data_IF_974380413165
#
_entry.id   IF_974380413165
#
_cell.length_a   1.000
_cell.length_b   1.000
_cell.length_c   1.000
_cell.angle_alpha   90.00
_cell.angle_beta   90.00
_cell.angle_gamma   90.00
#
_symmetry.space_group_name_H-M   'P 1'
#
loop_
_entity.id
_entity.type
_entity.pdbx_description
1 polymer ?
#
# COMPACT_ATOMS: atom_id res chain seq x y z
N UNK A 1 -20.02 14.24 -11.55
CA UNK A 1 -19.99 15.19 -12.58
C UNK A 1 -20.64 14.30 -13.53
N UNK A 2 -21.37 15.31 -14.88
CA UNK A 2 -21.32 14.23 -15.36
C UNK A 2 -20.55 14.07 -16.46
N UNK A 3 -20.34 12.84 -17.17
CA UNK A 3 -19.49 11.77 -18.07
C UNK A 3 -18.75 12.64 -18.99
N UNK A 4 -19.34 13.95 -19.61
CA UNK A 4 -18.76 14.76 -20.33
C UNK A 4 -17.54 15.33 -19.68
N UNK A 5 -18.09 16.34 -18.24
CA UNK A 5 -17.18 16.87 -17.40
C UNK A 5 -15.81 16.22 -17.40
N UNK A 6 -16.24 14.90 -16.42
CA UNK A 6 -14.88 14.36 -16.43
C UNK A 6 -13.54 13.93 -17.50
N UNK A 7 -14.85 13.73 -19.02
CA UNK A 7 -13.70 13.34 -19.93
C UNK A 7 -13.29 14.59 -20.45
N UNK A 8 -13.25 16.18 -20.71
CA UNK A 8 -12.74 17.18 -20.99
C UNK A 8 -11.89 17.52 -19.71
N UNK A 9 -11.77 17.60 -18.56
CA UNK A 9 -11.01 17.58 -17.16
C UNK A 9 -9.66 16.50 -17.59
N UNK A 10 -9.77 15.37 -17.68
CA UNK A 10 -9.05 14.17 -18.16
C UNK A 10 -8.05 14.52 -19.31
N UNK A 11 -8.93 15.13 -20.57
CA UNK A 11 -8.36 15.61 -21.93
C UNK A 11 -7.35 16.28 -21.37
N UNK A 12 -7.66 17.64 -20.79
CA UNK A 12 -6.96 18.67 -20.00
C UNK A 12 -5.47 18.20 -19.50
N UNK A 13 -5.67 17.42 -18.26
CA UNK A 13 -4.86 16.69 -17.61
C UNK A 13 -3.81 15.84 -18.46
N UNK A 14 -4.61 15.25 -19.31
CA UNK A 14 -3.32 14.47 -20.47
C UNK A 14 -2.75 15.60 -21.62
N UNK A 15 -2.98 16.54 -21.67
CA UNK A 15 -2.21 17.37 -22.69
C UNK A 15 -1.25 18.25 -21.50
N UNK A 16 -1.19 18.49 -20.11
CA UNK A 16 -0.26 18.83 -19.01
C UNK A 16 0.42 18.35 -18.77
N UNK A 17 0.43 16.31 -19.22
CA UNK A 17 1.21 15.24 -18.54
C UNK A 17 2.12 15.00 -20.01
N UNK A 18 1.45 15.10 -21.36
CA UNK A 18 2.31 15.32 -22.46
C UNK A 18 3.38 16.23 -22.52
N UNK A 19 2.82 17.53 -21.83
CA UNK A 19 3.77 18.92 -22.19
C UNK A 19 5.20 18.48 -21.35
N UNK A 20 4.63 18.13 -19.61
CA UNK A 20 5.36 17.66 -19.16
C UNK A 20 6.59 16.80 -19.11
N UNK A 21 6.17 15.78 -20.02
CA UNK A 21 7.41 14.17 -20.35
C UNK A 21 8.51 14.68 -21.55
N UNK A 22 7.58 15.88 -22.15
CA UNK A 22 8.10 16.09 -22.86
C UNK A 22 8.93 17.04 -22.71
N UNK A 23 9.09 18.21 -21.90
CA UNK A 23 9.90 19.19 -21.71
C UNK A 23 10.55 18.59 -20.82
N UNK A 24 10.94 17.66 -20.12
CA UNK A 24 11.41 17.06 -19.21
C UNK A 24 12.37 16.37 -19.74
N UNK A 25 12.45 15.74 -20.71
CA UNK A 25 12.87 14.80 -21.73
C UNK A 25 13.97 15.83 -22.32
N UNK A 26 13.60 17.07 -23.24
CA UNK A 26 14.15 18.20 -23.43
C UNK A 26 15.39 18.81 -23.36
N UNK A 27 15.10 19.20 -21.48
CA UNK A 27 15.48 20.25 -20.67
C UNK A 27 16.65 20.08 -20.67
N UNK A 28 17.85 20.86 -20.62
CA UNK A 28 19.19 20.75 -20.29
C UNK A 28 19.37 20.65 -18.83
N UNK A 29 18.74 21.12 -18.21
CA UNK A 29 18.56 21.55 -17.06
C UNK A 29 16.97 20.79 -16.47
N UNK A 30 16.78 19.77 -15.85
CA UNK A 30 15.42 18.94 -15.21
C UNK A 30 14.64 20.03 -14.30
N UNK A 31 15.52 20.44 -13.15
CA UNK A 31 15.10 22.22 -12.83
C UNK A 31 13.70 22.29 -13.36
N UNK A 32 14.50 23.22 -13.97
CA UNK A 32 13.60 24.22 -14.61
C UNK A 32 12.62 23.93 -15.48
N UNK A 33 12.09 22.54 -16.16
CA UNK A 33 11.17 22.04 -16.32
C UNK A 33 10.37 21.66 -15.45
N UNK A 34 10.64 20.95 -13.95
CA UNK A 34 9.83 20.88 -13.22
C UNK A 34 9.30 22.40 -12.29
N UNK A 35 10.22 23.37 -12.51
CA UNK A 35 9.91 24.39 -11.48
C UNK A 35 8.36 25.45 -13.12
N UNK A 36 8.92 25.23 -13.99
CA UNK A 36 7.41 25.45 -14.96
C UNK A 36 6.64 24.68 -14.83
N UNK A 37 6.36 23.19 -14.44
CA UNK A 37 5.46 22.57 -14.72
C UNK A 37 4.39 22.89 -13.09
N UNK A 38 5.51 23.19 -11.75
CA UNK A 38 5.06 23.91 -10.50
C UNK A 38 4.14 25.44 -10.77
N UNK A 39 4.33 26.35 -11.31
CA UNK A 39 4.20 27.09 -11.80
C UNK A 39 2.92 26.85 -12.17
N UNK A 40 2.60 26.25 -13.85
CA UNK A 40 1.44 25.97 -14.38
C UNK A 40 0.62 25.11 -12.98
N UNK A 41 1.02 24.86 -12.05
CA UNK A 41 -0.36 23.63 -11.23
C UNK A 41 -0.36 24.48 -10.20
N UNK A 42 0.55 25.57 -9.84
CA UNK A 42 0.31 26.74 -9.19
C UNK A 42 -0.99 27.64 -9.72
N UNK A 43 -1.18 28.07 -10.84
CA UNK A 43 -2.09 28.51 -11.62
C UNK A 43 -3.42 27.89 -12.00
N UNK A 44 -3.41 26.14 -11.90
CA UNK A 44 -4.44 25.97 -11.99
C UNK A 44 -5.01 25.39 -10.87
N UNK A 45 -4.19 25.87 -10.03
CA UNK A 45 -5.13 25.87 -8.30
C UNK A 45 -4.91 24.31 -7.90
N UNK A 46 -4.19 23.31 -8.65
CA UNK A 46 -4.01 21.77 -7.98
C UNK A 46 -3.61 21.57 -6.88
N UNK A 47 -2.83 22.85 -6.11
CA UNK A 47 -2.21 22.33 -4.93
C UNK A 47 -3.19 22.56 -3.46
N UNK A 48 -4.47 23.39 -3.90
CA UNK A 48 -5.54 23.39 -2.90
C UNK A 48 -6.08 22.00 -2.77
N UNK A 49 -5.89 20.83 -3.73
CA UNK A 49 -6.40 19.59 -3.43
C UNK A 49 -5.63 18.63 -2.45
N UNK A 50 -4.32 19.23 -2.83
CA UNK A 50 -3.06 18.37 -2.04
C UNK A 50 -2.75 18.39 -0.62
N UNK A 51 -3.10 19.36 0.02
CA UNK A 51 -2.29 19.77 1.07
C UNK A 51 -0.70 20.36 1.25
N UNK A 52 -0.55 20.23 0.06
CA UNK A 52 1.32 20.24 0.28
C UNK A 52 1.67 21.95 0.34
N UNK A 53 2.57 22.66 1.13
CA UNK A 53 2.88 23.22 1.29
C UNK A 53 3.72 23.60 -0.50
N UNK A 54 3.26 24.88 -0.17
CA UNK A 54 4.01 24.97 -2.29
C UNK A 54 5.00 25.78 -1.90
N UNK A 55 5.62 26.77 -0.90
CA UNK A 55 6.95 27.38 -0.59
C UNK A 55 7.92 26.43 -0.50
N UNK A 56 7.50 25.24 0.24
CA UNK A 56 8.74 24.09 0.62
C UNK A 56 8.53 23.26 -0.39
N UNK A 57 7.22 22.97 -1.70
CA UNK A 57 7.61 22.30 -2.94
C UNK A 57 8.56 23.11 -3.70
N UNK A 58 8.25 24.75 -3.82
CA UNK A 58 9.48 25.02 -4.75
C UNK A 58 10.86 25.65 -4.62
N UNK A 59 11.20 25.26 -2.65
CA UNK A 59 12.45 25.14 -2.53
C UNK A 59 13.05 23.94 -2.44
N UNK A 60 12.16 22.55 -2.27
CA UNK A 60 12.82 21.42 -2.91
C UNK A 60 12.92 21.50 -4.22
N UNK A 61 12.30 21.88 -5.02
CA UNK A 61 12.67 21.55 -6.13
C UNK A 61 13.79 22.63 -7.08
N UNK A 62 14.16 23.84 -5.83
CA UNK A 62 15.54 24.70 -6.13
C UNK A 62 16.56 24.31 -5.97
N UNK A 63 16.53 23.03 -4.66
CA UNK A 63 17.88 22.67 -3.90
C UNK A 63 18.32 21.23 -4.90
N UNK A 64 20.01 21.37 -5.73
CA UNK A 64 20.38 20.35 -6.64
C UNK A 64 20.52 19.39 -5.37
N UNK A 65 20.91 19.35 -4.47
CA UNK A 65 20.97 18.02 -3.32
C UNK A 65 20.12 17.24 -2.84
N UNK A 66 18.86 18.40 -3.43
CA UNK A 66 17.30 17.19 -3.08
C UNK A 66 16.83 15.66 -3.29
N UNK A 67 17.28 15.05 -2.47
CA UNK A 67 17.40 13.22 -3.01
C UNK A 67 15.92 12.63 -3.25
N UNK A 68 14.81 13.42 -2.99
CA UNK A 68 13.57 13.67 -3.50
C UNK A 68 13.69 13.62 -4.98
N UNK A 69 13.84 14.84 -5.43
CA UNK A 69 14.36 14.75 -6.77
C UNK A 69 15.25 14.09 -7.42
N UNK A 70 16.12 13.77 -6.72
CA UNK A 70 17.21 12.83 -7.06
C UNK A 70 15.98 11.32 -7.63
N UNK A 71 15.07 10.99 -7.10
CA UNK A 71 14.34 9.84 -6.57
C UNK A 71 13.11 10.08 -8.03
N UNK A 72 12.85 11.20 -8.06
CA UNK A 72 11.91 11.59 -9.33
C UNK A 72 12.44 11.35 -10.38
N UNK A 73 13.46 11.66 -10.63
CA UNK A 73 14.27 11.90 -11.86
C UNK A 73 14.82 10.54 -12.20
N UNK A 74 15.31 9.60 -11.36
CA UNK A 74 15.71 8.49 -11.21
C UNK A 74 14.26 7.36 -11.67
N UNK A 75 12.98 7.82 -11.47
CA UNK A 75 11.59 7.41 -11.69
C UNK A 75 11.28 7.43 -13.19
N UNK A 76 11.67 8.96 -13.50
CA UNK A 76 11.83 9.34 -14.81
C UNK A 76 12.53 8.71 -15.89
N UNK A 77 13.44 8.91 -15.82
CA UNK A 77 14.55 8.24 -16.71
C UNK A 77 15.24 6.48 -16.55
N UNK A 78 14.68 6.32 -15.75
CA UNK A 78 14.30 4.23 -15.72
C UNK A 78 13.04 3.82 -16.21
N UNK A 79 12.06 4.94 -16.54
CA UNK A 79 10.89 4.20 -16.40
C UNK A 79 10.29 4.35 -18.35
N UNK A 80 9.71 3.18 -18.68
CA UNK A 80 9.25 3.82 -20.09
C UNK A 80 8.27 4.62 -20.15
N UNK A 81 8.32 5.69 -21.28
CA UNK A 81 7.30 6.46 -21.23
C UNK A 81 5.93 6.35 -21.40
N UNK A 82 5.93 5.03 -22.02
CA UNK A 82 3.96 5.28 -21.62
C UNK A 82 3.63 4.69 -20.94
N UNK A 83 4.49 3.81 -19.91
CA UNK A 83 4.34 3.37 -18.73
C UNK A 83 4.14 4.43 -17.59
N UNK A 84 5.15 5.48 -17.64
CA UNK A 84 4.88 6.76 -16.66
C UNK A 84 3.96 7.86 -17.40
N UNK A 85 3.68 7.85 -18.61
CA UNK A 85 2.18 8.57 -19.31
C UNK A 85 1.17 7.94 -18.13
N UNK A 86 0.83 6.77 -18.61
CA UNK A 86 -0.31 5.84 -17.83
C UNK A 86 -0.46 6.22 -16.63
N UNK A 87 0.85 5.57 -16.07
CA UNK A 87 1.23 5.89 -14.11
C UNK A 87 0.54 7.01 -13.80
N UNK A 88 1.08 8.06 -14.57
CA UNK A 88 0.45 9.41 -14.52
C UNK A 88 -0.80 9.84 -14.38
N UNK A 89 -1.55 9.17 -15.61
CA UNK A 89 -3.11 9.18 -16.06
C UNK A 89 -3.92 8.50 -14.92
N UNK A 90 -3.69 7.58 -14.36
CA UNK A 90 -4.44 7.33 -13.64
C UNK A 90 -3.82 7.02 -12.11
N UNK A 91 -2.80 7.07 -11.78
CA UNK A 91 -3.02 7.41 -10.07
C UNK A 91 -2.92 8.84 -10.21
N UNK A 92 -2.41 9.69 -10.91
CA UNK A 92 -2.20 11.20 -10.60
C UNK A 92 -3.71 11.78 -10.94
N UNK A 93 -4.41 11.49 -11.98
CA UNK A 93 -6.08 11.93 -12.31
C UNK A 93 -6.80 11.42 -11.85
N UNK A 94 -6.79 9.60 -11.86
CA UNK A 94 -7.93 9.19 -12.03
C UNK A 94 -8.19 8.71 -10.21
N UNK A 95 -6.81 8.23 -9.66
CA UNK A 95 -7.22 8.21 -8.39
C UNK A 95 -7.09 9.48 -7.34
N UNK A 96 -5.96 10.05 -7.71
CA UNK A 96 -5.84 11.08 -6.87
C UNK A 96 -6.59 12.64 -6.61
N UNK A 97 -6.72 12.91 -7.97
CA UNK A 97 -7.57 14.17 -8.55
C UNK A 97 -9.30 13.87 -8.18
N UNK A 98 -9.35 12.90 -9.70
CA UNK A 98 -11.31 12.47 -9.49
C UNK A 98 -11.65 11.95 -8.88
N UNK A 99 -10.97 11.29 -8.47
CA UNK A 99 -11.66 9.58 -7.54
C UNK A 99 -11.26 10.27 -6.46
N UNK A 100 -10.78 10.89 -5.53
CA UNK A 100 -10.69 11.44 -4.08
C UNK A 100 -12.13 12.65 -4.05
N UNK A 101 -12.56 13.39 -5.26
CA UNK A 101 -13.55 14.05 -5.46
C UNK A 101 -14.98 13.14 -5.20
N UNK A 102 -14.92 12.34 -5.84
CA UNK A 102 -16.13 11.27 -5.83
C UNK A 102 -16.13 10.41 -4.44
N UNK A 103 -14.64 9.68 -3.91
CA UNK A 103 -14.82 9.83 -2.89
C UNK A 103 -15.49 10.76 -1.46
N UNK A 104 -14.89 11.71 -1.75
CA UNK A 104 -15.47 12.79 -0.48
C UNK A 104 -17.09 12.92 -0.72
N UNK A 105 -17.66 13.20 -1.73
CA UNK A 105 -19.24 12.95 -1.55
C UNK A 105 -19.80 11.99 -1.37
N UNK A 106 -18.79 11.02 -1.84
CA UNK A 106 -19.68 9.67 -1.64
C UNK A 106 -19.95 9.11 0.10
N UNK A 107 -18.80 9.48 1.00
CA UNK A 107 -18.53 9.75 2.19
C UNK A 107 -19.79 9.90 3.27
N UNK A 108 -20.06 11.40 2.52
CA UNK A 108 -21.16 12.14 2.95
C UNK A 108 -22.51 11.40 2.66
N UNK A 109 -22.43 11.22 1.25
CA UNK A 109 -23.96 10.80 1.11
C UNK A 109 -24.24 9.27 1.06
N UNK A 110 -23.14 8.46 1.30
CA UNK A 110 -23.81 7.12 2.17
C UNK A 110 -23.33 6.85 3.60
N UNK A 111 -23.09 8.25 4.36
CA UNK A 111 -22.51 7.68 5.53
C UNK A 111 -21.79 6.97 6.07
N UNK A 112 -21.17 6.08 5.56
CA UNK A 112 -19.64 5.17 5.86
C UNK A 112 -18.21 5.82 5.41
N UNK A 113 -17.58 4.84 5.54
CA UNK A 113 -16.16 4.96 4.83
C UNK A 113 -16.16 4.34 3.77
N UNK A 114 -15.33 5.36 2.62
CA UNK A 114 -15.69 4.72 1.32
C UNK A 114 -14.02 5.28 0.75
N UNK A 115 -12.65 3.77 1.04
CA UNK A 115 -11.65 3.61 0.09
C UNK A 115 -11.29 4.56 -0.83
N UNK A 116 -9.71 4.71 -0.99
CA UNK A 116 -9.47 5.30 -2.22
C UNK A 116 -8.67 3.95 -3.07
N UNK A 117 -7.97 2.98 -2.10
CA UNK A 117 -7.91 1.35 -2.40
C UNK A 117 -8.12 0.73 -1.89
N UNK A 118 -8.64 -0.49 -2.62
CA UNK A 118 -9.14 -1.91 -2.55
C UNK A 118 -8.21 -2.81 -2.56
N UNK A 119 -8.13 -3.65 -1.80
CA UNK A 119 -7.23 -4.88 -1.27
C UNK A 119 -8.03 -6.24 -2.09
N UNK A 120 -7.60 -6.71 -2.58
CA UNK A 120 -8.09 -8.37 -2.97
C UNK A 120 -7.18 -9.71 -3.03
N UNK A 121 -7.81 -10.35 -2.96
CA UNK A 121 -6.79 -11.96 -3.50
C UNK A 121 -7.50 -12.44 -4.49
N UNK A 122 -6.79 -12.35 -6.16
CA UNK A 122 -7.14 -13.28 -6.75
C UNK A 122 -7.42 -15.38 -6.85
N UNK A 123 -6.32 -15.16 -5.92
CA UNK A 123 -6.27 -16.75 -5.31
C UNK A 123 -5.39 -17.01 -4.42
N UNK A 124 -5.72 -18.18 -3.49
CA UNK A 124 -5.10 -18.13 -2.72
C UNK A 124 -3.77 -19.33 -2.56
N UNK A 125 -3.36 -19.73 -3.87
CA UNK A 125 -2.71 -20.79 -4.77
C UNK A 125 -1.52 -19.76 -4.52
N UNK A 126 0.09 -20.67 -4.00
CA UNK A 126 0.78 -20.21 -3.90
C UNK A 126 1.98 -21.30 -4.47
N UNK A 127 2.89 -20.68 -4.88
CA UNK A 127 4.42 -21.76 -5.56
C UNK A 127 5.01 -21.52 -4.16
N UNK A 128 4.91 -20.90 -3.26
CA UNK A 128 5.95 -20.93 -1.79
C UNK A 128 5.17 -21.17 -0.75
N UNK A 129 6.33 -21.30 0.29
CA UNK A 129 5.57 -21.58 1.87
C UNK A 129 6.55 -21.27 2.48
N UNK A 130 6.30 -19.94 2.52
CA UNK A 130 7.13 -19.06 3.62
C UNK A 130 6.65 -19.21 4.91
N UNK A 131 7.68 -19.17 5.88
CA UNK A 131 7.79 -19.37 7.27
C UNK A 131 6.93 -18.09 7.81
N UNK A 132 5.49 -17.98 8.54
CA UNK A 132 4.63 -17.22 9.02
C UNK A 132 4.35 -16.42 8.48
N UNK A 133 3.80 -16.93 7.42
CA UNK A 133 3.16 -16.18 5.65
C UNK A 133 1.90 -16.31 6.50
N UNK A 134 0.99 -14.57 6.44
CA UNK A 134 -0.76 -14.30 7.33
C UNK A 134 -1.49 -14.97 6.41
N UNK A 135 -1.26 -15.26 5.09
CA UNK A 135 -2.33 -15.74 3.54
C UNK A 135 -2.32 -17.27 3.93
N UNK A 136 -1.35 -17.96 4.85
CA UNK A 136 -1.09 -19.57 4.56
C UNK A 136 -2.37 -20.13 5.31
N UNK A 137 -3.16 -19.21 5.91
CA UNK A 137 -3.79 -19.47 6.68
C UNK A 137 -5.37 -19.46 6.21
N UNK A 138 -5.62 -19.51 4.89
CA UNK A 138 -7.00 -19.81 4.06
C UNK A 138 -6.75 -21.02 3.50
N UNK A 139 -5.91 -21.43 3.12
CA UNK A 139 -6.11 -22.98 2.17
C UNK A 139 -5.70 -22.24 1.11
N UNK A 140 -5.52 -23.02 0.54
CA UNK A 140 -4.52 -22.80 -0.76
C UNK A 140 -5.57 -23.24 -2.33
N UNK A 141 -6.90 -22.91 -1.74
CA UNK A 141 -7.87 -23.46 -2.63
C UNK A 141 -8.55 -22.60 -3.47
N UNK A 142 -9.12 -21.65 -2.69
CA UNK A 142 -10.05 -20.47 -2.75
C UNK A 142 -9.36 -19.41 -3.91
N UNK A 143 -9.97 -19.37 -4.95
CA UNK A 143 -10.13 -18.05 -5.84
C UNK A 143 -11.18 -17.19 -6.25
N UNK A 144 -10.66 -16.03 -6.62
CA UNK A 144 -12.04 -15.52 -6.93
C UNK A 144 -12.80 -15.55 -8.32
N UNK A 145 -13.59 -15.16 -8.88
CA UNK A 145 -13.91 -15.65 -10.21
C UNK A 145 -13.21 -14.15 -11.28
N UNK A 146 -13.23 -14.47 -12.38
CA UNK A 146 -12.97 -12.89 -13.15
C UNK A 146 -14.40 -12.33 -13.00
N UNK A 147 -15.09 -12.75 -12.85
CA UNK A 147 -16.31 -11.49 -12.72
C UNK A 147 -16.62 -11.07 -11.18
N UNK A 148 -16.03 -12.17 -10.18
CA UNK A 148 -15.57 -11.20 -9.23
C UNK A 148 -14.55 -9.87 -8.93
N UNK A 149 -13.51 -10.51 -9.78
CA UNK A 149 -12.66 -9.39 -9.53
C UNK A 149 -13.40 -7.97 -10.65
N UNK A 150 -14.16 -8.52 -11.73
CA UNK A 150 -14.67 -7.32 -12.41
C UNK A 150 -15.56 -6.70 -11.71
N UNK A 151 -16.43 -7.22 -11.10
CA UNK A 151 -17.73 -6.64 -10.15
C UNK A 151 -16.67 -5.70 -8.89
N UNK A 152 -15.46 -6.30 -8.31
CA UNK A 152 -14.90 -5.25 -7.17
C UNK A 152 -14.42 -4.15 -8.17
N UNK A 153 -13.70 -4.32 -9.41
CA UNK A 153 -13.11 -2.95 -9.99
C UNK A 153 -14.20 -2.34 -10.29
N UNK A 154 -15.43 -2.42 -11.06
CA UNK A 154 -16.60 -1.78 -11.20
C UNK A 154 -16.93 -1.17 -10.55
N UNK A 155 -17.56 -1.76 -9.25
CA UNK A 155 -18.02 -0.87 -7.86
C UNK A 155 -17.32 -0.01 -7.28
N UNK A 156 -15.93 -0.37 -7.74
CA UNK A 156 -15.29 0.07 -6.58
C UNK A 156 -15.09 2.00 -7.02
N UNK A 157 -14.95 1.93 -8.42
CA UNK A 157 -14.46 3.05 -10.09
C UNK A 157 -16.17 3.98 -9.29
N UNK A 158 -17.15 2.92 -9.06
CA UNK A 158 -18.11 3.62 -8.79
C UNK A 158 -18.00 4.71 -7.57
N UNK A 159 -17.85 3.95 -6.72
CA UNK A 159 -17.17 5.12 -5.23
C UNK A 159 -16.13 5.89 -5.59
N UNK A 160 -15.58 5.52 -6.59
CA UNK A 160 -14.17 6.37 -6.88
C UNK A 160 -12.87 6.09 -6.54
N UNK A 161 -12.48 4.77 -6.28
CA UNK A 161 -11.73 4.03 -5.82
C UNK A 161 -11.00 3.47 -7.60
N UNK A 162 -9.69 4.13 -7.83
CA UNK A 162 -9.34 3.80 -8.96
C UNK A 162 -7.84 3.39 -8.86
N UNK A 163 -7.77 2.68 -7.76
CA UNK A 163 -5.96 2.05 -7.52
C UNK A 163 -6.54 0.54 -6.19
N UNK A 164 -6.14 -0.45 -7.54
CA UNK A 164 -6.50 -1.80 -7.15
C UNK A 164 -5.15 -2.74 -6.45
N UNK A 165 -5.08 -2.96 -5.17
CA UNK A 165 -4.27 -3.91 -4.45
C UNK A 165 -4.21 -5.44 -5.02
N UNK A 166 -3.49 -6.33 -5.37
CA UNK A 166 -3.66 -7.40 -5.73
C UNK A 166 -2.84 -8.33 -4.68
N UNK A 167 -3.09 -9.22 -3.94
CA UNK A 167 -2.31 -10.33 -2.89
C UNK A 167 -2.81 -11.60 -2.45
N UNK A 168 -3.14 -12.52 -1.30
CA UNK A 168 -3.19 -13.42 -1.45
C UNK A 168 -2.28 -14.93 -1.27
N UNK A 169 -2.05 -15.91 -2.16
CA UNK A 169 -1.30 -16.46 -2.22
C UNK A 169 0.13 -15.66 -2.78
N UNK A 170 0.02 -16.06 -4.64
CA UNK A 170 0.76 -15.30 -5.00
C UNK A 170 -0.16 -14.82 -6.44
N UNK A 171 -0.08 -13.76 -6.94
CA UNK A 171 -1.38 -13.44 -7.78
C UNK A 171 -0.93 -13.67 -9.12
N UNK A 172 0.59 -13.47 -9.17
CA UNK A 172 0.32 -14.11 -11.06
C UNK A 172 0.57 -15.28 -11.43
N UNK A 173 0.52 -16.25 -10.34
CA UNK A 173 -0.56 -17.90 -10.74
C UNK A 173 -1.27 -17.42 -11.71
N UNK A 174 -2.34 -16.44 -10.96
CA UNK A 174 -3.55 -16.24 -12.17
C UNK A 174 -3.37 -15.12 -13.35
N UNK A 175 -2.33 -14.97 -13.73
CA UNK A 175 -1.50 -13.93 -14.70
C UNK A 175 -2.29 -13.29 -15.66
N UNK A 176 -2.85 -14.57 -16.26
CA UNK A 176 -3.96 -14.53 -17.50
C UNK A 176 -5.38 -13.15 -17.10
N UNK A 177 -5.55 -13.89 -16.09
CA UNK A 177 -6.84 -12.90 -15.33
C UNK A 177 -6.54 -11.70 -14.95
N UNK A 178 -5.70 -11.55 -14.42
CA UNK A 178 -4.93 -10.35 -13.90
C UNK A 178 -4.66 -8.95 -15.27
N UNK A 179 -3.96 -10.19 -15.94
CA UNK A 179 -3.85 -9.14 -16.87
C UNK A 179 -4.72 -8.80 -18.13
N UNK A 180 -5.93 -9.54 -18.44
CA UNK A 180 -7.24 -9.55 -18.81
C UNK A 180 -8.03 -8.40 -17.71
N UNK A 181 -8.14 -8.61 -16.55
CA UNK A 181 -8.49 -7.12 -15.57
C UNK A 181 -8.02 -6.32 -16.33
N UNK A 182 -6.17 -5.65 -16.20
CA UNK A 182 -5.84 -4.60 -16.17
C UNK A 182 -5.97 -3.82 -17.72
N UNK A 183 -6.15 -5.21 -18.79
CA UNK A 183 -6.75 -4.53 -20.24
C UNK A 183 -8.29 -3.50 -19.56
N UNK A 184 -9.07 -4.72 -19.39
CA UNK A 184 -10.21 -4.10 -19.11
C UNK A 184 -10.82 -3.06 -18.25
N UNK A 185 -9.75 -3.02 -17.49
CA UNK A 185 -9.90 -1.32 -16.77
C UNK A 185 -8.71 -0.75 -16.80
N UNK A 186 -8.17 -0.55 -18.01
CA UNK A 186 -7.20 0.32 -18.13
C UNK A 186 -7.22 1.72 -17.35
N UNK A 187 -8.19 1.89 -17.21
CA UNK A 187 -8.25 3.39 -16.67
C UNK A 187 -7.98 3.63 -14.87
N UNK A 188 -7.70 2.34 -14.65
CA UNK A 188 -7.22 1.88 -12.94
C UNK A 188 -5.67 1.76 -13.23
N UNK A 189 -5.08 1.94 -11.78
CA UNK A 189 -4.06 1.11 -11.47
C UNK A 189 -4.03 0.35 -10.71
N UNK A 190 -3.44 -0.60 -11.20
CA UNK A 190 -2.85 -1.96 -9.95
C UNK A 190 -2.08 -1.84 -9.42
N UNK A 191 -1.12 -2.52 -8.34
CA UNK A 191 -0.79 -3.01 -7.86
C UNK A 191 -0.47 -4.30 -7.16
N UNK A 192 0.60 -5.16 -6.69
CA UNK A 192 0.54 -6.58 -6.82
C UNK A 192 2.06 -6.55 -5.76
N UNK A 193 1.78 -6.92 -4.57
CA UNK A 193 2.79 -7.91 -3.73
C UNK A 193 2.57 -9.45 -4.36
N UNK A 194 4.33 -9.62 -4.85
CA UNK A 194 4.28 -10.59 -5.50
C UNK A 194 5.82 -11.37 -5.05
N UNK A 195 5.51 -12.46 -4.84
CA UNK A 195 7.20 -13.29 -4.70
C UNK A 195 8.20 -13.07 -5.58
N UNK A 196 7.59 -12.85 -6.94
CA UNK A 196 8.57 -12.41 -7.99
C UNK A 196 9.22 -13.54 -8.87
N UNK A 197 8.66 -14.57 -8.24
CA UNK A 197 9.01 -16.02 -9.31
C UNK A 197 8.44 -16.25 -10.40
N UNK A 198 7.70 -15.65 -10.53
CA UNK A 198 7.08 -16.14 -11.89
C UNK A 198 6.99 -14.67 -12.86
N UNK A 199 7.88 -13.53 -12.36
CA UNK A 199 8.25 -12.41 -13.11
C UNK A 199 9.59 -13.26 -14.72
N UNK A 200 9.08 -13.17 -15.76
CA UNK A 200 9.78 -13.57 -16.86
C UNK A 200 9.40 -12.19 -17.96
N UNK A 201 10.40 -12.24 -19.26
CA UNK A 201 10.67 -11.58 -19.99
C UNK A 201 8.92 -11.22 -20.84
N UNK A 202 8.22 -12.58 -21.27
CA UNK A 202 6.96 -12.13 -21.60
C UNK A 202 5.84 -11.59 -20.89
N UNK A 203 6.01 -11.83 -19.54
CA UNK A 203 4.58 -10.54 -18.62
C UNK A 203 5.21 -9.42 -18.26
N UNK A 204 6.83 -9.10 -18.36
CA UNK A 204 7.30 -7.73 -18.52
C UNK A 204 7.15 -6.87 -19.86
N UNK A 205 6.51 -7.75 -21.22
CA UNK A 205 6.49 -6.84 -22.40
C UNK A 205 4.88 -6.88 -22.29
N UNK A 206 3.91 -7.55 -21.93
CA UNK A 206 2.53 -7.36 -21.68
C UNK A 206 2.39 -6.07 -20.27
N UNK A 207 3.25 -6.27 -19.09
CA UNK A 207 3.20 -5.13 -18.36
C UNK A 207 3.24 -3.47 -19.15
N UNK A 208 4.35 -3.78 -19.81
CA UNK A 208 4.43 -2.19 -20.46
C UNK A 208 4.16 -2.27 -21.68
N UNK A 209 3.08 -2.95 -22.27
CA UNK A 209 1.44 -2.77 -23.49
C UNK A 209 0.92 -2.20 -22.76
N UNK A 210 0.31 -2.56 -21.26
CA UNK A 210 -0.96 -2.42 -20.52
C UNK A 210 -0.65 -0.62 -20.02
N UNK A 211 0.68 -0.70 -18.83
CA UNK A 211 0.93 0.60 -18.33
C UNK A 211 0.87 0.98 -16.49
N UNK A 212 -0.18 0.02 -16.70
CA UNK A 212 -1.26 0.08 -15.46
C UNK A 212 -0.89 -1.24 -14.09
N UNK A 213 0.30 -1.52 -14.05
CA UNK A 213 0.56 -2.27 -12.61
C UNK A 213 1.98 -2.18 -12.35
N UNK A 214 2.08 -2.10 -11.27
CA UNK A 214 3.10 -1.73 -10.57
C UNK A 214 3.10 -3.33 -9.30
N UNK A 215 4.92 -3.37 -9.25
CA UNK A 215 4.64 -4.67 -8.60
C UNK A 215 5.73 -4.07 -7.17
N UNK A 216 5.11 -4.68 -5.88
CA UNK A 216 5.99 -4.84 -4.44
C UNK A 216 6.09 -6.08 -4.56
N UNK A 217 8.05 -6.05 -4.68
CA UNK A 217 8.62 -7.45 -4.59
C UNK A 217 9.43 -7.64 -3.36
N UNK A 218 8.54 -8.88 -3.42
CA UNK A 218 8.96 -9.49 -2.01
C UNK A 218 10.82 -9.78 -1.29
N UNK A 219 11.31 -9.43 -0.34
CA UNK A 219 12.63 -9.38 -0.05
C UNK A 219 12.66 -9.03 1.46
N UNK A 220 13.42 -9.86 1.62
CA UNK A 220 13.71 -10.02 3.38
C UNK A 220 15.44 -9.95 4.00
N UNK A 221 16.12 -8.63 3.50
CA UNK A 221 17.37 -8.23 3.92
C UNK A 221 18.20 -9.03 2.63
N UNK A 222 19.17 -9.80 3.63
CA UNK A 222 20.69 -10.12 3.39
C UNK A 222 20.09 -11.72 2.43
N UNK A 223 20.61 -12.76 1.51
CA UNK A 223 20.40 -14.03 1.09
C UNK A 223 20.15 -15.10 2.38
N UNK A 224 20.88 -14.58 3.14
CA UNK A 224 20.80 -15.53 4.23
C UNK A 224 19.50 -15.15 5.01
N UNK A 225 19.26 -13.90 5.51
CA UNK A 225 17.82 -14.04 6.25
C UNK A 225 16.48 -14.19 5.40
N UNK A 226 16.73 -13.50 3.86
CA UNK A 226 15.73 -14.12 3.06
C UNK A 226 15.31 -15.19 2.66
N UNK A 227 16.35 -16.08 2.28
CA UNK A 227 15.78 -17.84 2.22
C UNK A 227 15.75 -18.10 3.28
N UNK A 228 16.20 -17.74 4.20
CA UNK A 228 15.73 -18.31 6.21
C UNK A 228 14.19 -18.53 5.97
N UNK A 229 13.50 -17.39 5.69
CA UNK A 229 12.11 -17.16 5.63
C UNK A 229 11.26 -17.62 4.37
N UNK A 230 11.91 -17.49 3.06
CA UNK A 230 11.12 -17.66 2.18
C UNK A 230 11.29 -19.25 1.61
N UNK A 231 12.62 -19.51 1.51
CA UNK A 231 12.99 -20.72 1.31
C UNK A 231 14.47 -20.73 0.47
N UNK A 232 15.41 -21.19 0.06
CA UNK A 232 16.54 -21.46 -0.31
C UNK A 232 16.35 -20.88 -2.06
N UNK A 233 16.98 -20.06 -2.68
CA UNK A 233 17.16 -19.63 -3.77
C UNK A 233 16.30 -18.25 -4.16
N UNK A 234 15.37 -18.09 -3.44
CA UNK A 234 14.52 -16.88 -3.78
C UNK A 234 14.89 -15.59 -3.62
N UNK A 235 16.10 -15.49 -2.92
CA UNK A 235 16.75 -14.44 -3.03
C UNK A 235 17.49 -13.90 -4.80
N UNK A 236 18.26 -15.03 -4.96
CA UNK A 236 18.63 -14.93 -6.66
C UNK A 236 17.63 -14.59 -7.73
N UNK A 237 16.43 -15.64 -7.41
CA UNK A 237 15.23 -15.00 -8.28
C UNK A 237 14.69 -13.63 -8.05
N UNK A 238 14.82 -13.02 -6.97
CA UNK A 238 14.04 -12.02 -6.77
C UNK A 238 15.35 -10.65 -7.29
N UNK A 239 16.50 -10.89 -7.44
CA UNK A 239 17.61 -10.06 -7.93
C UNK A 239 17.75 -10.19 -9.19
N UNK A 240 17.25 -11.30 -9.88
CA UNK A 240 16.72 -11.55 -11.41
C UNK A 240 15.26 -10.69 -11.58
N UNK A 241 14.15 -10.95 -11.06
CA UNK A 241 13.43 -10.18 -11.43
C UNK A 241 13.43 -8.36 -11.63
N UNK A 242 13.72 -8.32 -10.50
CA UNK A 242 14.32 -6.78 -10.26
C UNK A 242 14.95 -6.42 -11.46
N UNK A 243 15.93 -6.82 -11.86
CA UNK A 243 17.06 -6.26 -12.77
C UNK A 243 16.23 -6.48 -14.35
N UNK A 244 14.99 -7.84 -14.46
CA UNK A 244 14.23 -7.39 -15.01
C UNK A 244 13.33 -6.43 -15.76
N UNK A 245 12.38 -6.00 -14.54
CA UNK A 245 11.70 -5.01 -14.43
C UNK A 245 12.22 -3.85 -14.97
N UNK A 246 13.63 -3.37 -14.27
CA UNK A 246 14.66 -2.34 -14.23
C UNK A 246 14.67 -2.64 -16.03
N UNK A 247 15.42 -3.47 -16.86
CA UNK A 247 15.63 -3.34 -17.94
C UNK A 247 14.62 -2.78 -18.99
N UNK A 248 13.38 -3.12 -18.38
CA UNK A 248 11.76 -3.08 -19.47
C UNK A 248 11.51 -1.89 -18.90
N UNK A 249 11.80 -1.02 -18.05
CA UNK A 249 11.52 0.15 -17.45
C UNK A 249 10.03 0.54 -17.14
N UNK A 250 9.74 -1.15 -16.12
CA UNK A 250 8.68 -1.00 -15.43
C UNK A 250 9.23 -0.12 -14.07
N UNK A 251 7.98 0.31 -13.15
CA UNK A 251 7.81 0.76 -12.24
C UNK A 251 7.80 -0.01 -10.94
N UNK A 252 8.45 -0.36 -10.18
CA UNK A 252 8.58 -1.08 -8.82
C UNK A 252 8.87 -0.74 -7.52
N UNK A 253 8.15 -1.18 -6.58
CA UNK A 253 8.74 -1.14 -4.94
C UNK A 253 8.77 -2.30 -4.40
N UNK A 254 9.23 -2.49 -2.98
CA UNK A 254 9.74 -3.91 -2.40
C UNK A 254 8.86 -4.00 -1.33
N UNK A 255 8.47 -5.41 -0.75
CA UNK A 255 7.50 -5.35 0.43
C UNK A 255 8.51 -6.47 1.31
N UNK A 256 8.69 -5.66 2.58
CA UNK A 256 9.83 -6.19 3.39
C UNK A 256 9.41 -6.33 4.79
N UNK A 257 8.55 -7.93 4.62
CA UNK A 257 8.64 -8.38 6.21
C UNK A 257 9.30 -7.87 7.27
N UNK A 258 9.09 -7.16 7.99
CA UNK A 258 10.52 -7.10 9.22
C UNK A 258 10.23 -7.87 10.61
N UNK A 259 10.84 -8.90 11.21
CA UNK A 259 10.75 -9.78 12.33
C UNK A 259 11.99 -9.20 13.20
N UNK A 260 12.14 -10.28 14.37
CA UNK A 260 13.25 -9.85 15.24
C UNK A 260 14.38 -10.81 14.81
N UNK A 261 14.05 -11.60 13.39
CA UNK A 261 15.61 -12.31 12.60
C UNK A 261 16.26 -11.06 11.81
N UNK A 262 15.14 -10.56 11.18
CA UNK A 262 16.06 -10.15 9.91
C UNK A 262 16.15 -8.37 10.07
N UNK A 263 15.16 -7.75 11.01
CA UNK A 263 15.45 -6.18 11.24
C UNK A 263 16.68 -5.81 11.15
N UNK A 264 17.67 -5.60 11.61
CA UNK A 264 19.08 -5.25 11.10
C UNK A 264 19.72 -5.27 9.56
N UNK A 265 19.23 -6.81 9.12
CA UNK A 265 19.85 -6.38 7.64
C UNK A 265 18.38 -5.57 6.83
N UNK A 266 17.15 -5.68 7.06
CA UNK A 266 16.33 -5.01 6.41
C UNK A 266 16.37 -3.24 6.35
N UNK A 267 17.42 -2.98 7.49
CA UNK A 267 17.16 -1.27 7.86
C UNK A 267 18.67 -1.09 7.92
N UNK A 268 19.62 -1.69 7.14
CA UNK A 268 21.09 -1.59 6.79
C UNK A 268 21.07 -0.81 5.51
N UNK A 269 21.74 0.01 5.52
CA UNK A 269 21.55 1.13 4.63
C UNK A 269 22.50 0.63 3.32
N UNK A 270 23.20 -0.16 3.54
CA UNK A 270 23.95 -0.85 2.12
C UNK A 270 22.55 -1.54 1.25
N UNK A 271 22.12 -2.51 2.19
CA UNK A 271 20.73 -2.87 1.69
C UNK A 271 19.81 -1.93 0.78
N UNK A 272 19.41 -1.13 1.84
CA UNK A 272 18.51 0.20 0.90
C UNK A 272 18.65 0.56 -0.69
N UNK A 273 20.17 1.13 0.02
CA UNK A 273 21.01 1.41 -1.14
C UNK A 273 21.43 -0.10 -2.72
N UNK A 274 21.06 -0.58 -2.49
CA UNK A 274 21.05 -1.99 -3.29
C UNK A 274 19.81 -1.74 -4.03
N UNK A 275 18.30 -1.86 -2.87
CA UNK A 275 17.59 -1.40 -3.47
C UNK A 275 17.25 -0.72 -4.42
N UNK A 276 17.64 0.40 -4.08
CA UNK A 276 17.40 1.56 -4.96
C UNK A 276 18.48 1.24 -6.22
N UNK A 277 19.71 0.67 -6.64
CA UNK A 277 20.38 0.56 -7.35
C UNK A 277 20.19 -0.62 -8.48
N UNK A 278 19.29 -1.27 -7.61
CA UNK A 278 18.52 -2.12 -8.50
C UNK A 278 17.14 -1.47 -8.95
N UNK A 279 16.67 -0.28 -8.86
CA UNK A 279 16.12 0.09 -9.58
C UNK A 279 14.74 0.11 -8.87
N UNK A 280 14.37 -0.54 -7.36
CA UNK A 280 13.64 -0.19 -6.48
C UNK A 280 13.18 1.38 -6.05
N UNK A 281 12.00 2.02 -6.08
CA UNK A 281 12.00 3.67 -6.34
C UNK A 281 11.35 3.82 -4.60
N UNK A 282 10.50 2.24 -4.14
CA UNK A 282 10.00 2.69 -2.94
C UNK A 282 9.86 1.20 -1.92
N UNK A 283 9.50 1.35 -0.29
CA UNK A 283 9.44 0.35 0.14
C UNK A 283 8.50 0.43 0.94
N UNK A 284 7.41 -0.86 1.33
CA UNK A 284 6.69 -0.98 2.30
C UNK A 284 7.58 -2.09 3.26
N UNK A 285 7.37 -1.61 4.78
CA UNK A 285 8.42 -2.43 5.45
C UNK A 285 6.73 -2.97 6.11
N UNK A 286 6.00 -3.69 6.52
CA UNK A 286 4.76 -4.89 7.58
C UNK A 286 5.98 -5.30 8.48
N UNK A 287 5.86 -4.75 10.09
CA UNK A 287 5.65 -5.29 11.08
C UNK A 287 4.80 -7.09 11.14
N UNK A 288 6.22 -8.00 11.62
CA UNK A 288 5.22 -9.30 11.31
C UNK A 288 4.18 -9.50 12.52
N UNK A 289 3.23 -9.41 12.01
CA UNK A 289 1.78 -10.21 12.28
C UNK A 289 1.30 -11.38 13.02
N UNK A 290 1.38 -11.69 14.17
CA UNK A 290 1.44 -13.29 14.46
C UNK A 290 -0.37 -13.55 14.03
N UNK A 291 -0.40 -13.43 12.73
CA UNK A 291 -1.66 -14.03 12.63
C UNK A 291 -2.11 -15.48 11.96
N UNK A 292 -3.24 -16.43 12.61
CA UNK A 292 -3.64 -17.60 12.26
C UNK A 292 -2.91 -18.76 13.64
N UNK A 293 -3.56 -19.40 13.64
CA UNK A 293 -3.26 -20.66 14.81
C UNK A 293 -1.65 -21.11 14.70
N UNK A 294 -0.81 -21.41 13.75
CA UNK A 294 0.36 -21.47 13.51
C UNK A 294 1.31 -20.36 13.43
N UNK A 295 0.80 -19.45 13.38
CA UNK A 295 1.60 -18.40 13.64
C UNK A 295 3.17 -18.15 14.77
N UNK A 296 3.82 -17.69 14.79
CA UNK A 296 5.18 -17.72 15.47
C UNK A 296 5.48 -16.27 15.92
N UNK A 297 4.66 -16.51 17.56
CA UNK A 297 4.56 -14.65 17.68
C UNK A 297 6.37 -14.50 18.04
N UNK A 298 7.14 -15.54 18.06
CA UNK A 298 8.84 -15.34 18.50
C UNK A 298 9.42 -14.15 17.51
N UNK A 299 8.65 -14.13 16.23
CA UNK A 299 9.44 -13.37 15.14
C UNK A 299 8.69 -11.79 15.49
N UNK A 300 7.54 -11.38 16.17
CA UNK A 300 7.83 -10.25 16.17
C UNK A 300 8.90 -9.22 16.94
N UNK A 301 9.00 -7.90 16.44
CA UNK A 301 9.96 -7.29 16.81
C UNK A 301 10.09 -7.18 18.39
N UNK A 302 11.02 -7.19 19.14
CA UNK A 302 11.00 -6.51 20.41
C UNK A 302 10.79 -4.97 20.50
N UNK A 303 10.22 -4.26 21.62
CA UNK A 303 10.15 -3.07 21.51
C UNK A 303 11.20 -2.07 21.86
N UNK A 304 12.74 -2.47 21.82
CA UNK A 304 14.15 -1.91 21.21
C UNK A 304 14.02 -1.96 19.85
N UNK A 305 14.37 -3.25 19.22
CA UNK A 305 13.70 -3.20 17.90
C UNK A 305 12.83 -2.20 17.00
N UNK A 306 11.46 -2.43 17.45
CA UNK A 306 10.82 -1.69 17.02
C UNK A 306 11.16 -0.30 16.96
N UNK A 307 11.44 0.92 18.07
CA UNK A 307 12.12 1.63 18.63
C UNK A 307 12.92 2.41 16.96
N UNK A 308 14.33 1.08 17.06
CA UNK A 308 15.14 1.05 16.34
C UNK A 308 14.97 1.42 14.77
N UNK A 309 14.07 0.63 14.55
CA UNK A 309 13.35 0.36 13.22
C UNK A 309 12.50 1.81 13.09
N UNK A 310 12.12 2.93 13.66
CA UNK A 310 11.27 4.29 13.83
C UNK A 310 12.03 4.77 13.15
N UNK A 311 13.58 4.84 14.15
CA UNK A 311 14.70 5.69 14.12
C UNK A 311 15.33 5.43 12.65
N UNK A 312 15.57 4.17 12.23
CA UNK A 312 16.35 3.83 11.00
C UNK A 312 15.31 4.28 9.73
N UNK A 313 14.23 4.60 9.74
CA UNK A 313 13.58 4.74 8.61
C UNK A 313 12.89 6.28 8.28
N UNK A 314 12.56 6.87 9.43
CA UNK A 314 12.94 8.68 9.81
C UNK A 314 14.35 9.05 9.60
N UNK A 315 15.72 8.37 9.70
CA UNK A 315 16.97 8.37 9.08
C UNK A 315 16.76 8.44 7.26
N UNK A 316 16.40 7.31 7.27
CA UNK A 316 16.54 7.44 5.49
C UNK A 316 15.17 8.06 4.61
N UNK A 317 14.58 8.87 5.54
CA UNK A 317 13.38 9.59 4.60
C UNK A 317 14.15 11.10 5.64
N UNK A 318 15.28 11.09 6.06
CA UNK A 318 15.52 12.66 6.40
C UNK A 318 16.59 12.96 5.26
N UNK A 319 17.17 14.30 5.62
CA UNK A 319 18.29 14.98 4.66
C UNK A 319 19.16 14.35 5.04
N UNK A 320 19.98 13.55 6.00
CA UNK A 320 21.28 13.10 6.24
C UNK A 320 21.62 11.84 6.12
N UNK A 321 20.56 11.59 4.97
CA UNK A 321 20.44 10.08 4.23
C UNK A 321 20.54 10.50 2.80
N UNK A 322 21.18 10.29 1.57
CA UNK A 322 21.53 10.57 0.56
C UNK A 322 21.11 9.92 -0.69
N UNK A 323 20.19 8.37 0.04
CA UNK A 323 19.83 7.38 -0.49
C UNK A 323 18.49 8.03 -1.38
N UNK A 324 18.23 7.41 -2.82
CA UNK A 324 16.84 8.08 -3.57
C UNK A 324 15.77 6.73 -3.56
N UNK A 325 15.34 6.57 -2.06
CA UNK A 325 14.54 5.17 -2.10
C UNK A 325 13.34 5.78 -0.86
N UNK A 326 12.30 5.84 -0.89
CA UNK A 326 10.59 6.08 -0.29
C UNK A 326 10.31 4.67 0.65
N UNK A 327 11.13 4.73 2.36
CA UNK A 327 10.47 3.61 3.02
C UNK A 327 9.53 4.39 3.26
N UNK A 328 8.14 3.04 3.70
CA UNK A 328 7.39 3.21 4.42
C UNK A 328 6.97 2.40 5.32
N UNK A 329 7.11 2.56 6.70
CA UNK A 329 6.17 1.85 8.02
C UNK A 329 5.22 2.04 7.86
N UNK A 330 4.40 0.50 7.64
CA UNK A 330 3.13 0.49 7.91
C UNK A 330 2.56 0.57 9.02
N UNK A 331 3.01 0.28 10.27
CA UNK A 331 2.58 0.01 11.26
C UNK A 331 3.28 0.88 11.72
N UNK A 332 4.02 1.97 12.29
CA UNK A 332 4.67 2.96 12.64
C UNK A 332 4.27 4.29 11.92
N UNK A 333 4.16 4.14 10.44
CA UNK A 333 3.50 5.61 10.02
C UNK A 333 2.16 6.19 10.24
N UNK A 334 1.47 5.82 11.56
CA UNK A 334 -0.14 6.13 11.45
C UNK A 334 0.10 7.43 12.06
N UNK A 335 1.03 8.44 12.67
CA UNK A 335 0.52 9.76 12.46
C UNK A 335 0.81 10.61 11.33
N UNK A 336 1.20 9.90 10.46
CA UNK A 336 1.82 10.52 8.73
C UNK A 336 0.23 10.14 7.95
N UNK A 337 -0.57 9.40 8.60
CA UNK A 337 -2.33 8.98 8.11
C UNK A 337 -2.85 9.06 8.79
N UNK A 338 -3.10 10.17 10.23
CA UNK A 338 -4.17 9.65 11.19
C UNK A 338 -4.69 8.48 11.78
N UNK A 339 -3.62 7.92 11.87
CA UNK A 339 -3.70 6.22 13.04
C UNK A 339 -4.43 5.19 11.51
N UNK A 340 -4.76 4.31 12.28
CA UNK A 340 -5.56 3.13 11.53
C UNK A 340 -6.23 3.82 9.95
N UNK A 341 -5.72 2.58 9.29
CA UNK A 341 -6.40 3.01 7.52
C UNK A 341 -7.12 1.93 7.17
N UNK A 342 -7.27 0.88 8.06
CA UNK A 342 -8.10 -0.37 8.02
C UNK A 342 -9.43 0.07 7.85
N UNK A 343 -10.81 -0.64 7.40
CA UNK A 343 -12.13 -0.85 7.69
C UNK A 343 -13.24 -0.09 6.62
N UNK A 344 -12.30 0.64 5.16
CA UNK A 344 -12.60 0.95 4.37
C UNK A 344 -12.51 2.60 4.58
N UNK A 345 -11.48 2.97 5.72
CA UNK A 345 -11.22 4.54 5.73
C UNK A 345 -10.39 4.60 4.44
N UNK A 346 -9.12 4.20 4.36
CA UNK A 346 -8.32 4.29 3.03
C UNK A 346 -8.31 2.92 2.17
N UNK A 347 -8.15 1.88 2.82
CA UNK A 347 -8.54 0.84 2.38
C UNK A 347 -8.99 -0.65 2.94
N UNK A 348 -9.76 -1.71 2.17
CA UNK A 348 -10.21 -2.83 3.20
C UNK A 348 -9.34 -3.66 2.07
N UNK A 349 -9.79 -5.19 2.86
CA UNK A 349 -9.43 -6.66 1.90
C UNK A 349 -10.84 -7.36 1.70
N UNK A 350 -10.63 -8.08 0.23
CA UNK A 350 -11.33 -9.44 -0.42
C UNK A 350 -10.73 -10.07 -0.45
N UNK A 351 -10.97 -11.54 0.41
CA UNK A 351 -9.93 -12.40 0.49
C UNK A 351 -10.51 -13.27 -0.97
N UNK A 352 -10.04 -14.18 -0.90
CA UNK A 352 -10.13 -15.19 -2.13
C UNK A 352 -11.62 -16.18 -2.18
N UNK A 353 -12.04 -16.31 -0.78
CA UNK A 353 -13.32 -16.68 -0.60
C UNK A 353 -13.91 -15.67 -0.97
N UNK A 354 -13.95 -14.42 -1.01
CA UNK A 354 -15.14 -13.39 -1.56
C UNK A 354 -15.29 -12.51 0.01
N UNK A 355 -15.14 -12.86 1.05
CA UNK A 355 -15.09 -12.46 2.36
C UNK A 355 -14.89 -10.90 2.57
N UNK A 356 -15.28 -10.31 3.18
CA UNK A 356 -14.78 -8.74 2.90
C UNK A 356 -14.16 -8.32 4.50
N UNK A 357 -12.91 -8.14 4.79
CA UNK A 357 -12.01 -8.11 5.68
C UNK A 357 -11.35 -6.67 5.82
N UNK A 358 -12.04 -5.95 7.36
CA UNK A 358 -11.07 -4.89 7.71
C UNK A 358 -10.57 -4.37 7.10
N UNK A 359 -9.05 -5.60 7.40
CA UNK A 359 -7.92 -5.17 6.87
C UNK A 359 -7.60 -7.10 6.59
N UNK A 360 -5.78 -6.87 5.63
CA UNK A 360 -5.77 -7.61 5.46
C UNK A 360 -4.75 -9.20 6.65
N UNK A 361 -4.53 -8.32 7.65
CA UNK A 361 -4.59 -9.07 9.14
C UNK A 361 -5.52 -9.34 10.06
N UNK A 362 -6.63 -9.24 9.44
CA UNK A 362 -7.62 -9.13 10.26
C UNK A 362 -8.43 -9.98 9.93
N UNK A 363 -8.23 -11.17 9.86
CA UNK A 363 -9.23 -12.28 9.77
C UNK A 363 -10.29 -12.90 9.67
N UNK A 364 -11.12 -11.83 9.72
CA UNK A 364 -12.79 -11.55 10.48
C UNK A 364 -13.75 -10.73 9.17
N UNK A 365 -15.26 -11.38 8.99
CA UNK A 365 -16.15 -11.08 8.32
C UNK A 365 -17.54 -11.31 9.01
N UNK A 366 -17.96 -10.24 8.08
CA UNK A 366 -19.74 -10.38 8.05
C UNK A 366 -20.63 -9.80 6.80
N UNK A 367 -19.55 -10.01 6.27
CA UNK A 367 -20.36 -9.98 4.44
C UNK A 367 -19.56 -10.56 2.92
N UNK A 368 -19.94 -10.72 2.33
CA UNK A 368 -19.38 -11.15 0.81
C UNK A 368 -19.62 -10.87 -0.33
N UNK A 369 -18.48 -10.84 -1.38
CA UNK A 369 -18.70 -10.50 -2.74
C UNK A 369 -20.01 -11.13 -3.24
N UNK A 370 -20.11 -12.31 -3.12
CA UNK A 370 -21.09 -13.46 -3.98
C UNK A 370 -22.78 -12.37 -3.24
N UNK A 371 -22.73 -12.14 -2.49
CA UNK A 371 -24.19 -11.83 -1.68
C UNK A 371 -24.39 -10.19 -1.84
N UNK A 372 -23.09 -9.68 -1.81
CA UNK A 372 -23.38 -8.15 -1.18
C UNK A 372 -22.46 -6.94 -2.34
N UNK A 373 -22.95 -6.34 -2.63
CA UNK A 373 -22.13 -4.97 -3.30
C UNK A 373 -20.86 -4.53 -2.14
N UNK A 374 -19.65 -3.93 -2.78
CA UNK A 374 -19.23 -2.73 -2.42
C UNK A 374 -19.52 -2.34 -1.24
N UNK A 375 -20.71 -1.54 -1.51
CA UNK A 375 -21.46 -0.43 -0.87
C UNK A 375 -21.91 -1.12 0.58
N UNK A 376 -22.82 -2.27 0.41
CA UNK A 376 -23.07 -2.83 1.28
C UNK A 376 -22.36 -3.66 2.68
N UNK A 377 -21.13 -3.87 1.98
CA UNK A 377 -19.87 -4.48 2.54
C UNK A 377 -19.26 -3.08 3.38
N UNK A 378 -18.82 -1.95 3.10
CA UNK A 378 -18.78 -0.60 3.66
C UNK A 378 -19.84 -0.59 4.64
N UNK A 379 -20.87 -0.64 4.57
CA UNK A 379 -22.34 -0.23 5.65
C UNK A 379 -22.22 -1.34 6.50
N UNK A 380 -21.71 -2.40 6.64
CA UNK A 380 -21.80 -3.41 7.40
C UNK A 380 -21.83 -3.34 9.26
N UNK A 381 -22.41 -4.18 9.67
CA UNK A 381 -21.75 -3.55 11.14
C UNK A 381 -20.17 -3.72 11.74
N UNK A 382 -19.42 -5.04 10.92
CA UNK A 382 -18.01 -5.16 11.14
C UNK A 382 -17.75 -3.48 10.59
N UNK A 383 -17.83 -2.79 9.29
CA UNK A 383 -17.56 -1.98 9.00
C UNK A 383 -17.81 -0.87 9.40
N UNK A 384 -18.79 -0.29 9.62
CA UNK A 384 -19.72 0.75 10.65
C UNK A 384 -18.97 0.79 12.38
N UNK A 385 -18.33 -0.35 12.87
CA UNK A 385 -18.08 -0.34 13.83
C UNK A 385 -16.24 -0.06 14.31
N UNK A 386 -15.86 0.11 13.08
CA UNK A 386 -14.38 0.51 12.69
C UNK A 386 -14.56 2.06 12.22
N UNK A 387 -15.74 2.74 11.71
CA UNK A 387 -15.50 3.75 11.34
C UNK A 387 -15.90 4.72 12.63
N UNK A 388 -16.60 3.90 13.37
CA UNK A 388 -16.92 4.51 14.64
C UNK A 388 -15.77 4.81 15.74
N UNK A 389 -15.03 4.03 15.65
CA UNK A 389 -14.07 3.21 16.84
C UNK A 389 -12.72 3.66 16.60
N UNK A 390 -12.49 4.68 15.31
CA UNK A 390 -10.75 5.27 15.07
C UNK A 390 -11.15 6.77 15.25
N UNK A 391 -10.13 7.02 15.79
CA UNK A 391 -8.97 6.33 15.53
C UNK A 391 -8.74 5.41 17.10
N UNK A 392 -8.61 4.31 16.76
CA UNK A 392 -8.31 3.27 18.30
C UNK A 392 -7.29 3.62 19.32
N UNK A 393 -6.62 5.23 18.77
CA UNK A 393 -5.48 5.14 20.02
C UNK A 393 -5.41 6.47 19.69
N UNK A 394 -5.46 7.93 20.69
CA UNK A 394 -4.86 9.15 20.34
C UNK A 394 -3.16 9.13 19.98
N UNK A 395 -2.54 8.26 20.52
CA UNK A 395 -1.09 8.04 19.50
C UNK A 395 -1.46 7.73 18.85
N UNK A 396 -1.01 7.98 17.69
CA UNK A 396 -0.77 7.07 16.54
C UNK A 396 0.37 6.37 16.31
N UNK A 397 1.30 6.48 17.01
CA UNK A 397 2.49 5.14 17.01
C UNK A 397 1.63 3.84 17.79
N UNK A 398 0.14 3.88 18.09
CA UNK A 398 -0.57 2.87 18.26
C UNK A 398 -1.62 2.29 17.54
N UNK A 399 -1.47 2.51 16.19
CA UNK A 399 -3.10 2.89 15.53
C UNK A 399 -3.53 1.49 15.34
N UNK A 400 -3.07 0.40 15.41
CA UNK A 400 -3.87 -1.40 15.22
C UNK A 400 -4.85 -1.83 16.23
N UNK A 401 -6.08 -1.55 15.86
CA UNK A 401 -6.98 -2.51 17.29
C UNK A 401 -6.31 -4.17 17.21
N UNK A 402 -5.68 -5.04 16.63
CA UNK A 402 -5.23 -5.97 16.93
C UNK A 402 -3.98 -6.21 18.02
N UNK A 403 -2.81 -5.49 17.26
CA UNK A 403 -1.29 -5.01 17.68
C UNK A 403 -0.96 -4.35 18.70
N UNK A 404 -1.89 -3.24 18.86
CA UNK A 404 -1.76 -2.35 20.23
C UNK A 404 -2.55 -1.80 21.12
N UNK A 405 -3.89 -2.11 20.49
CA UNK A 405 -5.38 -2.23 20.98
C UNK A 405 -6.27 -3.44 21.14
N UNK A 406 -5.56 -4.57 21.67
CA UNK A 406 -6.54 -6.15 21.36
C UNK A 406 -7.64 -5.86 21.46
N UNK A 407 -8.15 -4.99 22.76
CA UNK A 407 -9.32 -5.10 23.59
C UNK A 407 -10.90 -4.58 22.55
N UNK A 408 -9.78 -3.63 21.74
CA UNK A 408 -11.11 -2.88 20.66
C UNK A 408 -10.89 -3.70 19.54
N UNK A 409 -10.05 -4.75 18.89
CA UNK A 409 -10.98 -5.84 18.15
C UNK A 409 -11.14 -6.75 19.01
N UNK A 410 -11.36 -6.81 19.89
CA UNK A 410 -12.20 -8.39 20.60
C UNK A 410 -13.77 -7.74 20.91
N UNK A 411 -13.68 -6.44 21.17
CA UNK A 411 -15.18 -5.54 21.23
C UNK A 411 -16.00 -5.50 20.01
N UNK A 412 -15.10 -5.03 18.83
CA UNK A 412 -15.39 -5.11 17.67
C UNK A 412 -16.31 -6.33 16.85
N UNK A 413 -15.28 -7.06 17.08
CA UNK A 413 -15.66 -8.91 16.36
C UNK A 413 -17.21 -9.49 17.03
N UNK A 414 -16.56 -9.23 18.88
CA UNK A 414 -18.19 -9.99 19.49
C UNK A 414 -19.53 -8.49 19.50
N UNK A 415 -19.18 -7.73 19.44
CA UNK A 415 -20.33 -7.10 19.05
C UNK A 415 -21.30 -7.19 17.78
N UNK A 416 -20.25 -7.53 16.14
CA UNK A 416 -20.80 -7.36 15.58
C UNK A 416 -21.37 -8.41 14.49
N UNK A 417 -21.09 -9.53 15.51
CA UNK A 417 -20.94 -11.54 15.05
C UNK A 417 -20.15 -11.95 13.97
N UNK A 418 -19.11 -10.78 13.79
CA UNK A 418 -18.27 -11.71 12.68
C UNK A 418 -17.43 -12.89 12.73
N UNK A 419 -17.65 -13.20 11.59
CA UNK A 419 -17.09 -14.89 11.60
C UNK A 419 -15.98 -14.85 11.44
N UNK A 420 -14.74 -15.65 11.93
CA UNK A 420 -13.31 -16.17 11.04
C UNK A 420 -13.52 -16.76 9.69
N UNK A 421 -12.52 -15.79 9.21
CA UNK A 421 -12.41 -16.22 7.67
C UNK A 421 -11.53 -17.30 7.16
N UNK A 422 -10.69 -17.84 8.44
CA UNK A 422 -8.96 -18.84 8.19
C UNK A 422 -10.15 -20.04 8.43
N UNK A 423 -9.93 -20.78 6.92
CA UNK A 423 -10.27 -22.40 6.24
C UNK A 423 -9.52 -23.06 7.32
N UNK A 424 -8.08 -23.14 7.05
CA UNK A 424 -6.89 -24.04 7.73
C UNK A 424 -6.68 -24.30 9.05
N UNK A 425 -6.66 -23.38 9.48
CA UNK A 425 -6.35 -22.61 10.87
C UNK A 425 -7.51 -21.77 11.42
N UNK A 426 -8.28 -21.88 11.65
CA UNK A 426 -9.55 -21.07 12.53
C UNK A 426 -9.02 -20.41 13.66
N UNK A 427 -9.51 -19.22 14.06
CA UNK A 427 -9.10 -18.54 15.06
C UNK A 427 -10.16 -17.78 15.68
N UNK A 428 -10.39 -17.99 17.02
CA UNK A 428 -11.22 -17.16 17.30
C UNK A 428 -10.40 -15.93 18.35
N UNK A 429 -11.42 -15.09 18.23
CA UNK A 429 -11.14 -13.50 18.11
C UNK A 429 -10.26 -13.33 19.75
N UNK A 430 -10.58 -14.60 20.41
CA UNK A 430 -10.05 -14.01 22.04
C UNK A 430 -8.46 -14.67 21.96
N UNK A 431 -8.39 -15.61 20.95
CA UNK A 431 -6.73 -16.33 20.90
C UNK A 431 -6.17 -15.31 19.77
N UNK A 432 -6.51 -14.75 19.33
CA UNK A 432 -5.76 -14.19 18.27
C UNK A 432 -5.43 -12.78 18.95
N UNK A 433 -6.31 -11.99 20.02
CA UNK A 433 -6.12 -10.98 20.66
C UNK A 433 -4.75 -11.36 21.82
N UNK A 434 -4.93 -12.31 22.27
CA UNK A 434 -4.21 -12.77 23.34
C UNK A 434 -2.94 -13.08 23.00
N UNK A 435 -1.71 -13.21 22.21
CA UNK A 435 -1.07 -13.50 21.29
C UNK A 435 -0.51 -11.78 21.66
N UNK A 436 -1.22 -10.79 21.55
CA UNK A 436 -1.01 -9.20 21.28
C UNK A 436 -1.11 -8.78 22.79
N UNK A 437 -1.64 -8.87 23.82
CA UNK A 437 -1.85 -8.34 24.71
C UNK A 437 -0.33 -7.56 25.35
N UNK A 438 0.57 -9.19 25.88
CA UNK A 438 1.64 -8.86 26.50
C UNK A 438 2.42 -7.58 25.44
N UNK A 439 2.70 -7.42 24.33
CA UNK A 439 3.00 -6.30 23.36
C UNK A 439 2.46 -5.22 23.20
N UNK A 440 1.22 -5.15 23.19
CA UNK A 440 0.43 -3.94 23.32
C UNK A 440 1.01 -3.31 24.48
N UNK A 441 0.96 -3.84 25.90
CA UNK A 441 1.10 -3.12 27.10
C UNK A 441 2.96 -3.05 26.71
N UNK A 442 3.64 -3.51 26.84
CA UNK A 442 5.14 -3.63 26.36
C UNK A 442 5.16 -2.57 26.00
N UNK A 443 4.37 -2.00 24.39
CA UNK A 443 5.11 -1.10 23.64
C UNK A 443 4.10 0.57 24.20
N UNK A 444 3.00 -0.23 25.08
CA UNK A 444 2.69 1.31 25.36
C UNK A 444 3.52 2.52 26.06
N UNK A 445 3.99 2.23 26.89
CA UNK A 445 5.33 3.41 27.03
C UNK A 445 6.10 3.66 26.31
N UNK A 446 6.67 2.80 26.17
CA UNK A 446 7.66 3.52 24.48
C UNK A 446 7.05 4.45 23.59
N UNK A 447 5.88 3.65 23.22
CA UNK A 447 5.11 5.13 22.74
C UNK A 447 5.30 5.89 22.67
N UNK A 448 4.21 5.92 24.10
CA UNK A 448 4.06 7.77 25.07
C UNK A 448 5.50 8.53 24.60
N UNK A 449 6.57 7.52 24.78
CA UNK A 449 7.86 8.80 25.06
C UNK A 449 8.55 8.82 23.48
N UNK A 450 8.16 8.23 22.72
CA UNK A 450 8.57 8.92 21.04
C UNK A 450 7.52 10.02 20.78
N UNK A 451 6.17 9.36 20.95
CA UNK A 451 5.18 10.35 21.06
C UNK A 451 5.34 11.72 21.80
N UNK A 452 5.22 12.02 23.26
CA UNK A 452 5.75 13.54 23.97
C UNK A 452 6.65 13.73 23.45
N UNK A 453 8.02 13.38 23.02
CA UNK A 453 9.48 14.23 21.96
C UNK A 453 8.69 14.61 20.93
N UNK A 454 8.12 14.70 20.15
CA UNK A 454 7.77 14.81 18.76
C UNK A 454 6.93 16.09 18.95
N UNK A 455 6.82 17.09 17.76
CA UNK A 455 5.83 18.00 17.89
C UNK A 455 4.65 17.40 16.29
N UNK A 456 3.72 17.11 16.85
CA UNK A 456 2.58 16.67 16.01
C UNK A 456 1.56 17.76 15.58
N UNK A 457 2.07 17.48 14.08
CA UNK A 457 0.69 18.60 13.10
C UNK A 457 -0.19 18.33 12.95
N UNK A 458 -1.45 18.83 13.35
CA UNK A 458 -2.71 18.73 12.93
C UNK A 458 -2.46 18.49 11.08
N UNK A 459 -2.97 17.44 11.20
CA UNK A 459 -2.74 17.10 9.59
C UNK A 459 -4.30 17.27 9.06
N UNK A 460 -3.92 18.52 7.28
CA UNK A 460 -5.09 18.41 6.93
C UNK A 460 -6.12 16.71 6.34
N UNK A 461 -5.10 15.39 6.33
CA UNK A 461 -5.84 14.62 5.89
C UNK A 461 -6.70 13.25 6.91
N UNK A 462 -6.19 14.10 8.39
CA UNK A 462 -7.17 13.19 8.97
C UNK A 462 -8.82 13.38 8.69
N UNK A 463 -8.63 12.12 8.51
CA UNK A 463 -10.47 11.56 7.53
C UNK A 463 -11.19 10.88 8.86
N UNK A 464 -11.08 11.93 9.98
CA UNK A 464 -11.23 11.92 11.07
C UNK A 464 -12.57 13.16 11.16
N UNK A 465 -12.68 13.42 10.52
CA UNK A 465 -14.10 15.08 10.83
C UNK A 465 -14.57 14.99 12.33
N UNK A 466 -13.86 15.80 12.79
CA UNK A 466 -14.55 16.12 13.94
C UNK A 466 -16.19 15.87 14.14
N UNK A 467 -16.19 14.91 14.41
CA UNK A 467 -17.91 14.96 14.76
C UNK A 467 -18.84 16.39 15.98
#
# INVERSE_FOLDING_TARGET
MGSLGHSIERKSFEIVVDRLLASINKAENKRDAYLNIFNLAKKLRISEISGISLEKAEAAIKDPDNKWFKLIDNVLDNTDPAVAKKTLMNLGYEAFLSGTKTIRKNRELYNCNIPWLILFDPTQACNMHCIGCWSGTYGHKSNLSFDEMDKIVTQGKELGAHLYMLTGGEPMVRKADVLKLMEKHNDCMFAAYTNSTLIDQALCDELKRLGNMIFMVSIEGTPETNDARRGNGHYEAVMKAMDLLKENGLIFGTSICYTSQNIEAVTDEKFIRMLADKGAHFGFYFHYMPVGKNAAPELMPSVEQRREMIRKIRRIRSAECDIPFFPMDFQNDGEFVGGCIAGGRNYFHINANGDAEPCVFIHYSDTNIRDNSILEMLQSPLFMAYRHGQPFNENHLRPCPMLENPEKLREIVKATGAHQTNVEAPEEVDELCDKTVAYAANWAGPAEEIWASETHKERPYSNYEKR
#
